data_IF_604637607816
#
_entry.id   IF_604637607816
#
_cell.length_a   1.000
_cell.length_b   1.000
_cell.length_c   1.000
_cell.angle_alpha   90.00
_cell.angle_beta   90.00
_cell.angle_gamma   90.00
#
_symmetry.space_group_name_H-M   'P 1'
#
loop_
_entity.id
_entity.type
_entity.pdbx_description
1 polymer ?
#
# COMPACT_ATOMS: atom_id res chain seq x y z
N UNK A 1 7.96 2.12 17.92
CA UNK A 1 7.25 1.71 16.60
C UNK A 1 7.30 0.34 16.00
N UNK A 2 6.72 -0.07 15.38
CA UNK A 2 6.77 -1.97 15.21
C UNK A 2 7.16 -1.79 13.99
N UNK A 3 7.85 -3.15 13.36
CA UNK A 3 8.31 -3.36 12.27
C UNK A 3 7.66 -3.99 11.59
N UNK A 4 8.32 -4.04 10.44
CA UNK A 4 7.12 -5.45 9.41
C UNK A 4 7.67 -6.54 10.31
N UNK A 5 8.37 -7.02 10.81
CA UNK A 5 8.81 -8.15 11.26
C UNK A 5 7.24 -8.80 12.31
N UNK A 6 7.58 -7.39 13.29
CA UNK A 6 6.52 -7.19 14.55
C UNK A 6 5.14 -7.74 13.70
N UNK A 7 4.59 -6.70 12.91
CA UNK A 7 3.22 -7.12 12.40
C UNK A 7 2.81 -8.47 11.65
N UNK A 8 4.38 -9.04 11.42
CA UNK A 8 4.42 -10.83 11.11
C UNK A 8 4.55 -11.60 11.96
N UNK A 9 4.57 -11.26 13.09
CA UNK A 9 4.72 -11.93 14.20
C UNK A 9 3.41 -11.97 15.08
N UNK A 10 2.28 -11.01 14.76
CA UNK A 10 1.09 -10.78 15.26
C UNK A 10 -0.07 -11.97 14.53
N UNK A 11 0.76 -12.52 13.19
CA UNK A 11 -0.44 -13.19 12.18
C UNK A 11 -1.00 -14.31 12.38
N UNK A 12 -1.95 -14.09 12.80
CA UNK A 12 -2.61 -15.71 13.29
C UNK A 12 -2.99 -15.75 15.01
N UNK A 13 -2.01 -14.54 15.64
CA UNK A 13 -2.39 -14.80 16.96
C UNK A 13 -3.23 -13.65 17.70
N UNK A 14 -2.99 -12.45 17.36
CA UNK A 14 -3.92 -11.36 17.75
C UNK A 14 -4.50 -10.27 16.18
N UNK A 15 -5.06 -9.75 16.03
CA UNK A 15 -5.69 -8.84 15.06
C UNK A 15 -4.68 -7.68 15.24
N UNK A 16 -4.83 -7.62 13.70
CA UNK A 16 -4.05 -6.37 13.17
C UNK A 16 -4.69 -5.26 12.58
N UNK A 17 -4.19 -4.13 13.34
CA UNK A 17 -5.02 -2.32 12.66
C UNK A 17 -4.48 -1.79 11.96
N UNK A 18 -5.22 -1.27 11.02
CA UNK A 18 -4.84 -0.40 10.13
C UNK A 18 -5.53 1.10 9.69
N UNK A 19 -5.18 1.86 9.98
CA UNK A 19 -6.36 3.21 9.14
C UNK A 19 -5.64 3.65 8.52
N UNK A 20 -6.10 4.65 7.88
CA UNK A 20 -5.66 5.93 7.02
C UNK A 20 -5.65 6.96 7.60
N UNK A 21 -4.29 7.48 7.21
CA UNK A 21 -4.16 9.33 7.40
C UNK A 21 -3.88 10.08 6.55
N UNK A 22 -3.77 11.46 6.34
CA UNK A 22 -3.31 12.43 5.19
C UNK A 22 -2.47 13.52 5.81
N UNK A 23 -2.70 13.37 6.92
CA UNK A 23 -1.88 14.67 7.90
C UNK A 23 -1.27 14.50 9.16
N UNK A 24 -0.60 15.33 9.70
CA UNK A 24 0.10 15.20 10.58
C UNK A 24 -0.84 14.87 11.88
N UNK A 25 -2.07 15.92 11.83
CA UNK A 25 -2.80 16.12 12.94
C UNK A 25 -3.76 14.60 13.20
N UNK A 26 -4.14 14.44 11.81
CA UNK A 26 -4.66 13.07 12.11
C UNK A 26 -4.13 11.56 12.36
N UNK A 27 -2.77 11.82 11.57
CA UNK A 27 -1.86 10.57 12.13
C UNK A 27 -1.37 10.75 13.68
N UNK A 28 -1.29 11.83 14.17
CA UNK A 28 -1.03 11.86 15.37
C UNK A 28 -2.17 11.23 16.79
N UNK A 29 -3.57 11.74 16.49
CA UNK A 29 -5.02 10.96 16.81
C UNK A 29 -4.79 8.93 16.47
N UNK A 30 -4.80 8.67 15.56
CA UNK A 30 -4.84 7.25 14.85
C UNK A 30 -3.63 6.75 15.47
N UNK A 31 -2.46 7.15 15.90
CA UNK A 31 -1.24 7.06 16.30
C UNK A 31 -1.60 6.75 17.95
N UNK A 32 -1.95 7.72 18.29
CA UNK A 32 -2.42 7.53 20.51
C UNK A 32 -3.29 6.62 20.57
N UNK A 33 -4.31 6.37 19.37
CA UNK A 33 -5.45 4.85 19.69
C UNK A 33 -4.84 4.08 19.39
N UNK A 34 -3.39 3.76 18.86
CA UNK A 34 -2.92 2.32 19.18
C UNK A 34 -3.01 1.62 18.12
N UNK A 35 -3.32 2.27 17.02
CA UNK A 35 -3.12 1.30 15.91
C UNK A 35 -1.97 0.33 15.60
N UNK A 36 -1.82 -0.31 14.34
CA UNK A 36 -0.43 -1.16 14.77
C UNK A 36 0.40 -0.38 13.14
N UNK A 37 -0.48 -0.23 12.50
CA UNK A 37 -0.16 0.65 11.07
C UNK A 37 -0.84 2.22 10.45
N UNK A 38 -0.49 2.75 9.65
CA UNK A 38 -0.85 3.99 9.37
C UNK A 38 -0.92 3.94 7.64
N UNK A 39 -1.98 4.01 7.04
CA UNK A 39 -1.93 3.51 5.03
C UNK A 39 -2.17 5.08 4.68
N UNK A 40 -1.07 5.85 3.99
CA UNK A 40 -1.41 7.03 3.36
C UNK A 40 -1.50 6.46 1.67
N UNK A 41 -3.10 6.16 1.58
CA UNK A 41 -3.59 5.89 0.20
C UNK A 41 -3.98 6.90 -0.37
N UNK A 42 -3.87 6.48 -1.96
CA UNK A 42 -4.20 7.27 -2.73
C UNK A 42 -5.45 7.57 -3.17
N UNK A 43 -6.32 6.57 -2.10
CA UNK A 43 -7.81 7.42 -1.83
C UNK A 43 -7.59 8.65 -1.70
N UNK A 44 -6.68 9.60 -0.86
CA UNK A 44 -6.52 11.03 -0.87
C UNK A 44 -7.32 11.74 -1.91
N UNK A 45 -7.26 11.07 -2.66
CA UNK A 45 -7.95 11.91 -4.35
C UNK A 45 -9.25 12.21 -4.33
N UNK A 46 -9.81 11.28 -3.84
CA UNK A 46 -11.08 10.95 -3.66
C UNK A 46 -11.76 11.77 -1.77
N UNK A 47 -10.80 11.50 -0.47
CA UNK A 47 -11.23 11.80 0.33
C UNK A 47 -10.92 13.24 0.87
N UNK A 48 -9.69 13.93 0.30
CA UNK A 48 -9.51 15.06 0.50
C UNK A 48 -8.80 16.02 -0.71
N UNK A 49 -8.66 15.68 -1.66
CA UNK A 49 -8.26 16.10 -2.99
C UNK A 49 -9.70 16.86 -3.86
N UNK A 50 -11.00 16.10 -4.07
CA UNK A 50 -12.28 15.97 -4.50
C UNK A 50 -12.04 15.50 -5.64
N UNK A 51 -11.62 14.50 -6.03
CA UNK A 51 -11.12 13.68 -7.38
C UNK A 51 -12.43 13.05 -7.74
N UNK A 52 -12.59 12.60 -8.46
CA UNK A 52 -13.67 11.59 -8.94
C UNK A 52 -12.80 10.12 -8.64
N UNK A 53 -11.82 9.59 -8.55
CA UNK A 53 -11.09 8.64 -9.38
C UNK A 53 -9.59 8.90 -8.55
N UNK A 54 -8.97 7.55 -8.07
CA UNK A 54 -7.71 8.02 -7.51
C UNK A 54 -6.88 7.79 -8.82
N UNK A 55 -6.97 8.03 -10.20
CA UNK A 55 -6.30 8.22 -11.29
C UNK A 55 -5.43 9.06 -11.44
N UNK A 56 -5.80 10.44 -11.38
CA UNK A 56 -4.83 12.19 -11.31
C UNK A 56 -4.18 11.88 -9.85
N UNK A 57 -4.25 11.42 -8.78
CA UNK A 57 -3.13 11.34 -8.25
C UNK A 57 -1.66 11.34 -8.30
N UNK A 58 -1.02 11.85 -8.01
CA UNK A 58 0.08 12.04 -8.52
C UNK A 58 1.55 11.73 -7.37
N UNK A 59 2.68 11.34 -7.68
CA UNK A 59 3.31 10.62 -6.71
C UNK A 59 3.80 11.99 -5.46
N UNK A 60 3.72 12.82 -6.38
CA UNK A 60 4.58 13.97 -5.56
C UNK A 60 3.52 14.35 -3.99
N UNK A 61 1.92 14.21 -4.84
CA UNK A 61 0.64 14.47 -3.94
C UNK A 61 0.87 14.20 -2.54
N UNK A 62 1.37 12.09 -2.90
CA UNK A 62 1.50 10.86 -2.26
C UNK A 62 2.64 11.26 -1.00
N UNK A 63 3.63 11.57 -1.75
CA UNK A 63 5.14 11.73 -0.84
C UNK A 63 4.87 12.75 0.13
N UNK A 64 4.30 14.06 -0.36
CA UNK A 64 3.94 15.09 0.22
C UNK A 64 2.96 14.77 1.58
N UNK A 65 2.48 13.38 1.83
CA UNK A 65 1.74 13.33 2.78
C UNK A 65 2.10 12.15 3.46
N UNK A 66 2.51 11.40 3.15
CA UNK A 66 3.75 10.35 3.42
C UNK A 66 4.61 11.21 4.71
N UNK A 67 5.21 12.52 4.37
CA UNK A 67 6.04 12.86 4.56
C UNK A 67 5.73 13.38 5.82
N UNK A 68 4.21 14.05 5.90
CA UNK A 68 3.19 14.53 7.00
C UNK A 68 2.51 13.57 8.34
N UNK A 69 2.67 12.20 7.58
CA UNK A 69 1.94 11.42 8.48
C UNK A 69 3.19 10.54 9.06
N UNK A 70 3.88 10.73 8.75
CA UNK A 70 5.06 10.24 9.06
C UNK A 70 6.25 10.79 10.69
N UNK A 71 5.80 12.43 10.30
CA UNK A 71 5.88 13.25 11.22
C UNK A 71 5.27 13.64 12.44
N UNK A 72 3.62 12.89 11.92
CA UNK A 72 2.84 12.77 13.01
C UNK A 72 2.47 11.55 14.01
N UNK A 73 3.35 10.45 13.41
CA UNK A 73 3.11 9.06 13.89
C UNK A 73 4.41 8.53 14.49
N UNK A 74 4.46 8.65 15.44
CA UNK A 74 5.86 8.09 16.39
C UNK A 74 5.58 6.50 16.78
N UNK A 75 4.52 5.77 17.25
CA UNK A 75 4.78 4.23 17.17
C UNK A 75 3.63 3.71 15.95
N UNK A 76 2.86 3.96 15.16
CA UNK A 76 2.24 3.43 13.97
C UNK A 76 3.35 2.98 13.06
N UNK A 77 3.19 1.71 12.36
CA UNK A 77 4.14 1.67 11.06
C UNK A 77 3.26 2.46 10.07
N UNK A 78 4.14 3.44 9.05
CA UNK A 78 4.05 3.89 8.22
C UNK A 78 3.43 3.52 6.95
N UNK A 79 2.59 2.93 5.93
CA UNK A 79 2.56 2.58 4.97
C UNK A 79 2.41 3.36 3.42
N UNK A 80 3.20 3.27 2.34
CA UNK A 80 2.90 4.28 1.53
C UNK A 80 2.05 4.22 0.37
N UNK A 81 0.94 4.55 -0.18
CA UNK A 81 0.72 3.52 -1.05
C UNK A 81 0.84 4.13 -2.22
N UNK A 82 1.32 3.02 -3.49
CA UNK A 82 2.12 3.99 -4.93
C UNK A 82 1.29 4.35 -5.59
N UNK A 83 0.66 5.54 -6.64
CA UNK A 83 -0.50 5.87 -7.36
C UNK A 83 -0.36 5.41 -8.27
N UNK A 84 -1.04 5.36 -9.51
CA UNK A 84 -1.17 4.82 -10.67
C UNK A 84 0.00 5.24 -11.67
N UNK A 85 -0.05 4.21 -12.19
CA UNK A 85 1.38 4.31 -12.86
C UNK A 85 3.10 5.08 -12.31
N UNK A 86 2.86 5.17 -11.16
CA UNK A 86 4.52 4.89 -10.57
C UNK A 86 5.02 4.06 -10.38
N UNK A 87 4.24 3.31 -10.50
CA UNK A 87 4.88 1.48 -10.53
C UNK A 87 4.78 0.45 -11.63
N UNK A 88 5.45 -0.16 -12.04
CA UNK A 88 5.17 -1.22 -12.70
C UNK A 88 5.36 -1.48 -14.47
N UNK A 89 5.27 -0.05 -14.98
CA UNK A 89 5.88 0.31 -16.27
C UNK A 89 7.45 0.13 -16.43
N UNK A 90 8.10 0.29 -15.58
CA UNK A 90 9.67 -0.19 -15.82
C UNK A 90 10.15 -0.19 -14.41
N UNK A 91 10.71 -0.88 -14.24
CA UNK A 91 11.47 -1.63 -12.94
C UNK A 91 12.13 -0.69 -12.33
N UNK A 92 13.25 -0.10 -13.01
CA UNK A 92 13.98 0.51 -12.71
C UNK A 92 13.55 2.13 -11.78
N UNK A 93 12.47 2.69 -12.73
CA UNK A 93 11.83 3.81 -12.19
C UNK A 93 10.76 3.36 -10.72
N UNK A 94 10.43 1.92 -10.87
CA UNK A 94 9.38 1.86 -9.63
C UNK A 94 10.20 1.67 -8.65
N UNK A 95 11.39 1.21 -8.47
CA UNK A 95 12.46 1.07 -7.44
C UNK A 95 13.18 2.39 -6.84
N UNK A 96 12.89 3.36 -7.72
CA UNK A 96 13.33 4.51 -7.81
C UNK A 96 12.03 5.50 -6.76
N UNK A 97 10.83 5.08 -7.19
CA UNK A 97 9.74 5.98 -6.90
C UNK A 97 9.52 5.16 -5.56
N UNK A 98 9.39 3.96 -5.19
CA UNK A 98 9.14 2.99 -4.14
C UNK A 98 10.49 3.46 -2.84
N UNK A 99 11.37 3.27 -3.25
CA UNK A 99 12.31 3.56 -2.52
C UNK A 99 12.61 5.63 -1.89
N UNK A 100 12.03 6.25 -3.10
CA UNK A 100 11.76 7.73 -2.07
C UNK A 100 10.69 7.60 -1.28
N UNK A 101 9.55 7.14 -1.10
CA UNK A 101 8.96 6.84 -0.07
C UNK A 101 9.85 6.55 1.55
N UNK A 102 10.62 5.30 1.45
CA UNK A 102 10.91 5.09 2.37
C UNK A 102 12.75 6.22 2.59
N UNK A 103 13.00 6.76 1.68
CA UNK A 103 14.46 7.33 2.35
C UNK A 103 14.03 8.49 2.77
N UNK A 104 13.37 9.69 1.76
CA UNK A 104 12.81 10.63 1.82
C UNK A 104 11.74 11.00 2.56
N UNK A 105 10.90 10.48 2.67
CA UNK A 105 9.58 10.72 3.24
C UNK A 105 9.13 9.96 4.59
N UNK A 106 10.04 8.81 4.76
CA UNK A 106 9.57 8.29 6.17
C UNK A 106 8.68 7.12 6.41
N UNK A 107 8.22 6.60 5.24
CA UNK A 107 7.51 5.51 5.24
C UNK A 107 8.37 4.49 5.43
N UNK A 108 7.87 3.45 6.38
CA UNK A 108 8.36 2.03 6.18
C UNK A 108 8.13 0.72 5.73
N UNK A 109 7.07 0.99 4.78
CA UNK A 109 6.71 -0.29 3.43
C UNK A 109 5.90 0.64 2.42
N UNK A 110 5.82 0.06 1.75
CA UNK A 110 4.75 0.60 0.30
C UNK A 110 3.84 -0.23 0.38
N UNK A 111 2.42 0.28 -0.18
CA UNK A 111 1.35 -1.24 -0.77
C UNK A 111 1.59 -0.83 -2.48
N UNK A 112 1.51 -1.24 -2.80
CA UNK A 112 0.83 -1.55 -4.54
C UNK A 112 -0.12 -2.43 -4.80
N UNK A 113 -0.95 -2.11 -5.95
CA UNK A 113 -2.16 -2.64 -6.61
C UNK A 113 -1.71 -3.69 -7.30
N UNK A 114 -1.89 -4.83 -6.97
CA UNK A 114 -0.91 -6.24 -6.97
C UNK A 114 -1.76 -6.90 -8.45
N UNK A 115 -1.39 -7.52 -9.61
CA UNK A 115 -1.12 -8.25 -10.71
C UNK A 115 -0.01 -9.23 -11.08
N UNK A 116 -0.49 -10.59 -11.98
CA UNK A 116 0.80 -10.81 -12.24
C UNK A 116 1.68 -10.65 -13.06
N UNK A 117 1.47 -9.29 -13.30
CA UNK A 117 2.69 -8.35 -13.67
C UNK A 117 3.95 -7.44 -12.66
N UNK A 118 3.53 -7.58 -11.96
CA UNK A 118 4.04 -7.04 -10.24
C UNK A 118 4.60 -8.08 -9.37
N UNK A 119 4.56 -9.50 -10.09
CA UNK A 119 5.21 -10.51 -8.91
C UNK A 119 7.03 -10.44 -8.77
N UNK A 120 7.11 -9.92 -9.95
CA UNK A 120 8.80 -9.99 -10.35
C UNK A 120 9.27 -8.66 -9.33
N UNK A 121 8.30 -7.69 -9.57
CA UNK A 121 8.70 -6.46 -9.03
C UNK A 121 8.69 -6.11 -7.41
N UNK A 122 7.85 -6.80 -7.28
CA UNK A 122 7.39 -7.54 -5.26
C UNK A 122 8.62 -7.74 -4.65
N UNK A 123 9.30 -8.93 -5.37
CA UNK A 123 10.28 -10.00 -5.22
C UNK A 123 12.03 -8.80 -5.67
N UNK A 124 11.74 -8.18 -6.29
CA UNK A 124 12.93 -7.01 -6.49
C UNK A 124 12.90 -6.24 -5.40
N UNK A 125 11.77 -5.52 -5.38
CA UNK A 125 11.77 -4.61 -4.21
C UNK A 125 12.21 -5.08 -2.91
N UNK A 126 11.57 -6.02 -2.30
CA UNK A 126 12.14 -6.79 -1.09
C UNK A 126 13.24 -7.11 -1.03
N UNK A 127 14.09 -7.66 -2.51
CA UNK A 127 15.54 -8.05 -1.92
C UNK A 127 16.16 -7.02 -1.67
N UNK A 128 15.60 -5.96 -2.25
CA UNK A 128 16.28 -4.38 -2.23
C UNK A 128 16.00 -3.57 -0.72
N UNK A 129 15.37 -4.39 0.42
CA UNK A 129 14.77 -4.27 1.51
C UNK A 129 13.82 -2.93 1.20
N UNK A 130 13.11 -3.01 0.57
CA UNK A 130 11.87 -2.05 0.29
C UNK A 130 10.56 -3.38 0.83
N UNK A 131 9.94 -3.16 2.20
CA UNK A 131 8.99 -3.95 2.29
C UNK A 131 7.76 -3.51 1.40
N UNK A 132 7.12 -4.69 0.63
CA UNK A 132 5.80 -4.37 0.31
C UNK A 132 4.25 -5.36 0.96
N UNK A 133 3.37 -4.45 0.44
CA UNK A 133 2.27 -5.18 0.78
C UNK A 133 1.55 -4.93 -0.31
N UNK A 134 0.61 -5.75 -0.91
CA UNK A 134 0.38 -6.75 -1.87
C UNK A 134 -1.09 -6.52 -1.98
N UNK A 135 -1.77 -5.57 -2.32
CA UNK A 135 -3.41 -5.07 -2.74
C UNK A 135 -3.83 -5.53 -3.81
N UNK A 136 -4.84 -6.52 -3.29
CA UNK A 136 -5.60 -7.54 -4.70
C UNK A 136 -7.00 -7.32 -4.42
N UNK A 137 -7.44 -8.63 -5.52
CA UNK A 137 -8.88 -8.12 -5.54
C UNK A 137 -9.38 -6.76 -6.07
N UNK A 138 -10.38 -5.51 -5.51
CA UNK A 138 -10.92 -4.46 -5.93
C UNK A 138 -9.52 -3.45 -5.88
N UNK A 139 -9.11 -3.60 -7.27
CA UNK A 139 -7.80 -2.20 -6.87
C UNK A 139 -8.59 -1.25 -7.87
N UNK A 140 -8.57 0.02 -7.41
CA UNK A 140 -8.96 1.68 -7.84
C UNK A 140 -8.39 1.72 -8.74
N UNK A 141 -7.32 1.50 -8.85
CA UNK A 141 -6.57 2.21 -10.15
C UNK A 141 -6.82 1.25 -11.47
N UNK A 142 -7.87 0.52 -11.24
CA UNK A 142 -8.08 0.21 -12.42
C UNK A 142 -9.60 0.36 -12.67
N UNK A 143 -10.66 1.59 -12.29
CA UNK A 143 -11.33 1.81 -12.15
C UNK A 143 -12.35 2.08 -14.07
N UNK A 144 -11.41 2.08 -15.16
CA UNK A 144 -11.68 2.45 -15.99
C UNK A 144 -11.56 1.19 -17.16
N UNK A 145 -11.26 0.12 -16.32
CA UNK A 145 -11.06 -1.40 -16.76
C UNK A 145 -12.09 -2.10 -16.33
N UNK A 146 -12.30 -1.48 -15.10
CA UNK A 146 -13.63 -2.20 -14.03
C UNK A 146 -15.30 -1.37 -14.54
N UNK A 147 -15.12 -0.47 -15.09
CA UNK A 147 -16.17 0.51 -15.52
C UNK A 147 -16.63 0.84 -13.52
N UNK A 148 -15.91 1.21 -13.15
CA UNK A 148 -16.48 1.95 -11.75
C UNK A 148 -15.66 0.69 -10.42
N UNK A 149 -16.01 0.08 -9.67
CA UNK A 149 -15.98 -0.24 -8.35
C UNK A 149 -17.22 -2.14 -7.99
N UNK A 150 -16.84 -2.79 -9.28
CA UNK A 150 -17.48 -4.04 -8.70
C UNK A 150 -17.09 -4.87 -7.60
N UNK A 151 -17.61 -5.71 -7.11
CA UNK A 151 -17.29 -6.77 -6.20
C UNK A 151 -16.51 -7.69 -6.81
N UNK A 152 -15.18 -8.21 -6.87
CA UNK A 152 -14.82 -9.00 -7.45
C UNK A 152 -14.76 -10.68 -6.00
N UNK A 153 -14.00 -11.68 -7.09
CA UNK A 153 -13.90 -12.96 -6.50
C UNK A 153 -15.29 -13.62 -5.91
N UNK A 154 -16.49 -12.74 -7.20
CA UNK A 154 -17.88 -13.42 -6.91
C UNK A 154 -17.58 -14.57 -7.49
N UNK A 155 -17.37 -15.50 -8.14
CA UNK A 155 -17.46 -16.54 -8.88
C UNK A 155 -16.09 -17.60 -8.18
N UNK A 156 -16.32 -18.59 -8.44
CA UNK A 156 -15.19 -19.80 -7.71
C UNK A 156 -13.67 -19.37 -8.55
N UNK A 157 -14.33 -19.04 -9.86
CA UNK A 157 -12.71 -19.00 -10.76
C UNK A 157 -12.15 -17.93 -10.60
N UNK A 158 -12.60 -16.49 -10.20
CA UNK A 158 -11.86 -15.30 -10.14
C UNK A 158 -11.65 -15.47 -8.72
N UNK A 159 -12.31 -16.05 -7.50
CA UNK A 159 -11.71 -16.24 -6.56
C UNK A 159 -10.33 -17.21 -6.22
N UNK A 160 -10.49 -17.99 -6.99
CA UNK A 160 -8.85 -19.22 -7.42
C UNK A 160 -8.02 -18.16 -8.01
N UNK A 161 -8.50 -17.54 -8.63
CA UNK A 161 -7.00 -16.22 -9.59
C UNK A 161 -6.55 -15.64 -8.46
N UNK A 162 -7.43 -14.45 -7.46
CA UNK A 162 -6.96 -13.75 -6.63
C UNK A 162 -6.12 -14.75 -5.31
N UNK A 163 -6.82 -15.75 -5.11
CA UNK A 163 -5.45 -16.85 -4.10
C UNK A 163 -4.71 -16.85 -4.93
N UNK A 164 -4.32 -17.59 -6.01
CA UNK A 164 -3.12 -17.83 -6.83
C UNK A 164 -2.29 -16.79 -6.84
N UNK A 165 -2.88 -15.56 -6.88
CA UNK A 165 -2.04 -14.26 -7.01
C UNK A 165 -1.43 -13.80 -5.26
N UNK A 166 -2.32 -14.05 -4.36
CA UNK A 166 -2.07 -14.10 -3.42
C UNK A 166 -0.49 -14.40 -2.74
N UNK A 167 -0.60 -16.50 -2.83
CA UNK A 167 0.40 -17.16 -2.71
C UNK A 167 1.64 -16.59 -3.51
N UNK A 168 1.53 -16.06 -4.88
CA UNK A 168 2.38 -15.43 -5.66
C UNK A 168 3.27 -14.68 -4.75
N UNK A 169 2.63 -13.30 -4.89
CA UNK A 169 3.26 -12.51 -3.95
C UNK A 169 3.42 -12.50 -2.82
N UNK A 170 2.66 -13.57 -1.57
CA UNK A 170 3.87 -13.96 -0.29
C UNK A 170 4.92 -14.33 -1.04
N UNK A 171 4.97 -15.99 -1.80
CA UNK A 171 6.51 -16.36 -2.65
C UNK A 171 7.32 -15.15 -2.69
N UNK A 172 7.13 -14.10 -3.57
CA UNK A 172 7.69 -13.05 -3.60
C UNK A 172 8.52 -12.47 -2.54
N UNK A 173 7.62 -12.40 -1.41
CA UNK A 173 8.23 -11.95 -0.01
C UNK A 173 7.79 -10.85 0.57
N UNK A 174 6.09 -10.28 -0.20
CA UNK A 174 4.96 -9.33 0.22
C UNK A 174 4.80 -10.05 2.23
N UNK A 175 5.05 -8.99 2.87
CA UNK A 175 4.78 -8.87 4.04
C UNK A 175 3.59 -9.04 4.48
N UNK A 176 2.87 -8.41 3.82
CA UNK A 176 0.88 -8.49 4.10
C UNK A 176 0.51 -8.30 2.94
N UNK A 177 -1.12 -8.63 2.95
CA UNK A 177 -1.70 -8.84 1.83
C UNK A 177 -3.31 -7.96 2.50
N UNK A 178 -3.57 -7.45 1.57
CA UNK A 178 -4.81 -6.60 1.82
C UNK A 178 -5.65 -6.60 0.64
#
# INVERSE_FOLDING_TARGET
MPTVRDLQAMAGEEPITMLTAYDAVTASIVDDAGVDSILVGDSMGNAVLGYEDTLPVTLDEVASRVGAVARGADDALVVADMPFLSFGADAAESVENCGRMLKEEGAEAVKLECGPHTVELTERLVQLGIPVMAHLGLTTQRVNEYGGHPRQGTDSEAAEEILELAKAHEEAGAFSLV
#
